data_IF_622996727233
#
_entry.id   IF_622996727233
#
_cell.length_a   1.000
_cell.length_b   1.000
_cell.length_c   1.000
_cell.angle_alpha   90.00
_cell.angle_beta   90.00
_cell.angle_gamma   90.00
#
_symmetry.space_group_name_H-M   'P 1'
#
loop_
_entity.id
_entity.type
_entity.pdbx_description
1 polymer ?
#
# COMPACT_ATOMS: atom_id res chain seq x y z
N UNK A 1 -1.37 -3.51 11.10
CA UNK A 1 -2.43 -3.73 10.27
C UNK A 1 -3.71 -3.95 10.81
N UNK A 2 -4.07 -4.85 11.77
CA UNK A 2 -4.91 -4.78 12.86
C UNK A 2 -6.79 -3.69 12.93
N UNK A 3 -5.79 -1.95 13.52
CA UNK A 3 -5.98 -0.80 13.62
C UNK A 3 -6.80 -0.34 12.78
N UNK A 4 -6.05 -0.35 11.31
CA UNK A 4 -6.06 -0.05 10.25
C UNK A 4 -7.49 -0.69 8.85
N UNK A 5 -7.70 -1.95 9.73
CA UNK A 5 -8.74 -3.34 8.96
C UNK A 5 -10.33 -2.73 9.82
N UNK A 6 -10.28 -2.22 11.47
CA UNK A 6 -11.39 -1.76 11.64
C UNK A 6 -11.74 -0.75 11.96
N UNK A 7 -11.08 0.43 10.85
CA UNK A 7 -11.11 1.84 10.14
C UNK A 7 -12.15 2.04 9.00
N UNK A 8 -13.30 1.64 8.87
CA UNK A 8 -13.75 1.65 7.39
C UNK A 8 -13.82 2.94 6.56
N UNK A 9 -12.91 4.28 7.45
CA UNK A 9 -12.56 5.53 6.35
C UNK A 9 -11.02 5.22 5.83
N UNK A 10 -10.33 4.22 6.19
CA UNK A 10 -9.41 4.07 5.92
C UNK A 10 -9.52 3.39 4.15
N UNK A 11 -9.09 3.61 3.41
CA UNK A 11 -9.04 3.63 1.67
C UNK A 11 -8.06 2.60 1.53
N UNK A 12 -6.92 2.76 2.03
CA UNK A 12 -5.16 2.78 1.01
C UNK A 12 -4.46 2.44 2.40
N UNK A 13 -3.57 0.97 2.79
CA UNK A 13 -2.43 1.20 3.30
C UNK A 13 -1.54 0.99 2.74
N UNK A 14 -0.56 1.99 2.79
CA UNK A 14 0.94 2.18 1.60
C UNK A 14 2.42 1.52 3.08
N UNK A 15 3.32 0.21 2.25
CA UNK A 15 4.05 -0.20 2.73
C UNK A 15 5.46 -0.13 2.24
N UNK A 16 6.20 0.03 2.71
CA UNK A 16 7.23 -0.07 2.30
C UNK A 16 8.05 -1.77 1.86
N UNK A 17 8.72 -1.85 0.77
CA UNK A 17 9.07 -2.77 0.80
C UNK A 17 9.85 -3.83 1.55
N UNK A 18 10.86 -3.15 2.26
CA UNK A 18 11.35 -3.58 3.64
C UNK A 18 10.41 -4.15 4.75
N UNK A 19 9.06 -3.31 4.97
CA UNK A 19 8.13 -3.78 5.39
C UNK A 19 7.24 -5.18 5.54
N UNK A 20 6.91 -4.72 4.13
CA UNK A 20 6.05 -5.85 3.37
C UNK A 20 6.71 -7.36 3.36
N UNK A 21 8.19 -7.42 2.77
CA UNK A 21 8.95 -8.28 2.82
C UNK A 21 8.99 -9.30 4.38
N UNK A 22 8.80 -8.38 5.62
CA UNK A 22 8.76 -9.19 7.09
C UNK A 22 7.51 -9.35 7.23
N UNK A 23 6.12 -9.04 6.79
CA UNK A 23 4.86 -9.60 6.82
C UNK A 23 4.50 -10.27 6.00
N UNK A 24 4.92 -10.43 4.87
CA UNK A 24 4.58 -11.36 4.16
C UNK A 24 3.04 -11.87 3.67
N UNK A 25 3.55 -12.66 4.56
CA UNK A 25 2.24 -14.07 4.77
C UNK A 25 0.82 -13.10 5.01
N UNK A 26 0.90 -12.30 6.53
CA UNK A 26 -0.05 -11.34 6.64
C UNK A 26 -0.93 -10.34 5.54
N UNK A 27 -0.19 -9.97 4.71
CA UNK A 27 -0.14 -9.36 3.21
C UNK A 27 -0.71 -10.05 2.36
N UNK A 28 -0.42 -11.21 2.32
CA UNK A 28 -1.18 -11.88 1.29
C UNK A 28 -2.34 -13.12 1.79
N UNK A 29 -2.44 -12.80 3.44
CA UNK A 29 -4.09 -13.09 3.80
C UNK A 29 -4.58 -11.89 4.05
N UNK A 30 -4.48 -11.39 3.81
CA UNK A 30 -5.46 -9.81 3.40
C UNK A 30 -5.75 -9.59 2.44
N UNK A 31 -5.01 -9.97 1.22
CA UNK A 31 -5.27 -9.76 -0.28
C UNK A 31 -6.33 -10.70 -0.76
N UNK A 32 -6.23 -11.79 0.17
CA UNK A 32 -7.07 -13.24 -0.51
C UNK A 32 -8.62 -13.03 0.17
N UNK A 33 -8.48 -12.31 1.58
CA UNK A 33 -9.96 -12.51 2.46
C UNK A 33 -10.29 -10.72 2.69
N UNK A 34 -9.89 -9.56 1.29
CA UNK A 34 -10.35 -9.06 1.83
C UNK A 34 -10.24 -7.29 0.91
N UNK A 35 -11.50 -6.89 0.68
CA UNK A 35 -11.60 -5.77 -0.44
C UNK A 35 -10.87 -4.34 -0.30
N UNK A 36 -10.84 -4.03 1.56
CA UNK A 36 -10.39 -2.93 1.88
C UNK A 36 -9.99 -3.18 3.78
N UNK A 37 -8.63 -2.32 3.63
CA UNK A 37 -8.09 -1.37 2.51
C UNK A 37 -7.32 -1.79 1.95
N UNK A 38 -6.91 -1.04 0.46
CA UNK A 38 -6.23 -1.59 -0.61
C UNK A 38 -4.55 -1.24 -0.51
N UNK A 39 -4.35 -2.60 0.19
CA UNK A 39 -2.79 -2.52 0.61
C UNK A 39 -1.32 -2.36 -0.54
N UNK A 40 -0.45 -1.58 -1.14
CA UNK A 40 0.59 -1.21 -1.42
C UNK A 40 1.53 -1.22 -1.13
N UNK A 41 2.39 -1.60 -1.87
CA UNK A 41 3.83 -1.75 -1.92
C UNK A 41 4.42 -0.87 -1.78
N UNK A 42 5.20 0.29 -1.60
CA UNK A 42 5.76 1.46 -1.89
C UNK A 42 7.68 0.98 -2.04
N UNK A 43 8.81 1.43 -2.74
CA UNK A 43 9.81 1.10 -2.79
C UNK A 43 10.03 2.11 -1.54
N UNK A 44 11.38 1.70 -1.40
CA UNK A 44 12.25 2.40 -0.21
C UNK A 44 12.93 3.92 -0.12
N UNK A 45 12.65 5.25 0.34
CA UNK A 45 13.25 6.30 -0.10
C UNK A 45 14.34 6.46 -0.21
N UNK A 46 15.44 5.70 -0.13
CA UNK A 46 16.81 5.61 -0.13
C UNK A 46 17.66 5.30 -1.76
N UNK A 47 16.61 5.46 -2.64
CA UNK A 47 16.81 6.08 -4.33
C UNK A 47 15.72 6.82 -4.49
N UNK A 48 16.41 8.18 -4.91
CA UNK A 48 16.20 9.58 -5.56
C UNK A 48 14.88 9.62 -6.16
N UNK A 49 14.12 9.09 -5.20
CA UNK A 49 12.94 9.24 -6.73
C UNK A 49 11.48 10.46 -5.65
N UNK A 50 11.42 11.27 -5.98
CA UNK A 50 10.11 11.78 -4.89
C UNK A 50 9.19 11.49 -5.01
N UNK A 51 8.89 11.21 -3.72
CA UNK A 51 7.68 10.15 -3.27
C UNK A 51 6.79 9.95 -3.51
N UNK A 52 6.51 11.61 -3.89
CA UNK A 52 4.92 12.36 -4.04
C UNK A 52 4.83 11.55 -5.50
N UNK A 53 5.85 11.85 -6.35
CA UNK A 53 5.59 11.20 -7.93
C UNK A 53 5.44 9.72 -8.10
N UNK A 54 6.64 9.17 -6.75
CA UNK A 54 6.15 7.53 -7.00
C UNK A 54 4.42 7.02 -6.49
N UNK A 55 4.43 7.66 -5.75
CA UNK A 55 2.74 7.79 -5.29
C UNK A 55 1.50 7.91 -6.10
N UNK A 56 1.42 9.27 -6.46
CA UNK A 56 0.81 9.84 -7.99
C UNK A 56 1.19 8.81 -9.55
N UNK A 57 2.18 8.16 -9.49
CA UNK A 57 2.36 7.42 -10.60
C UNK A 57 2.00 6.20 -10.22
N UNK A 58 2.13 5.36 -9.05
CA UNK A 58 1.25 4.09 -8.39
C UNK A 58 -0.25 4.32 -8.56
N UNK A 59 -0.76 5.32 -7.98
CA UNK A 59 -2.50 5.61 -7.92
C UNK A 59 -3.05 5.58 -9.42
N UNK A 60 -2.00 5.93 -10.31
CA UNK A 60 -2.68 5.91 -11.40
C UNK A 60 -2.40 4.83 -12.21
N UNK A 61 -1.11 3.95 -11.83
CA UNK A 61 -0.85 2.90 -12.78
C UNK A 61 -2.44 1.83 -11.79
N UNK A 62 -2.58 1.62 -10.77
CA UNK A 62 -2.69 0.82 -10.22
C UNK A 62 -4.16 0.45 -9.97
N UNK A 63 -5.10 1.82 -9.55
CA UNK A 63 -6.32 2.54 -9.31
C UNK A 63 -6.95 2.69 -10.32
N UNK A 64 -6.04 3.27 -11.21
CA UNK A 64 -6.89 4.47 -12.41
C UNK A 64 -7.72 5.77 -12.25
N UNK A 65 -6.53 5.96 -10.41
CA UNK A 65 -7.08 7.40 -9.72
C UNK A 65 -6.27 8.26 -10.51
N UNK A 66 -6.09 9.39 -11.43
CA UNK A 66 -6.12 10.65 -11.70
C UNK A 66 -5.83 11.46 -10.97
N UNK A 67 -4.85 12.18 -10.11
CA UNK A 67 -5.19 13.21 -9.27
C UNK A 67 -4.39 14.00 -9.32
#
# INVERSE_FOLDING_TARGET
MRSAKAQADIAVVMLTEKITALIAEEVQAHKEGAAMPLLVTVPDRHGSADMTAAISRYLAETVGIHI
#
